data_IF_516381094052
#
_entry.id   IF_516381094052
#
_cell.length_a   1.000
_cell.length_b   1.000
_cell.length_c   1.000
_cell.angle_alpha   90.00
_cell.angle_beta   90.00
_cell.angle_gamma   90.00
#
_symmetry.space_group_name_H-M   'P 1'
#
loop_
_entity.id
_entity.type
_entity.pdbx_description
1 polymer ?
#
# COMPACT_ATOMS: atom_id res chain seq x y z
N UNK A 1 -15.53 16.08 -0.27
CA UNK A 1 -14.38 15.50 0.23
C UNK A 1 -12.93 16.60 -0.44
N UNK A 2 -12.55 17.43 0.21
CA UNK A 2 -10.98 18.01 -0.04
C UNK A 2 -9.80 17.32 0.25
N UNK A 3 -8.93 16.96 -0.66
CA UNK A 3 -7.94 16.44 -0.89
C UNK A 3 -7.37 16.16 -2.46
N UNK A 4 -6.28 15.80 -2.49
CA UNK A 4 -5.09 16.17 -3.80
C UNK A 4 -6.21 15.00 -4.73
N UNK A 5 -6.39 15.39 -5.84
CA UNK A 5 -7.05 15.39 -6.99
C UNK A 5 -6.15 15.78 -8.14
N UNK A 6 -6.12 15.14 -9.29
CA UNK A 6 -5.52 15.18 -10.44
C UNK A 6 -7.09 16.08 -11.39
N UNK A 7 -5.93 16.65 -12.56
CA UNK A 7 -7.62 16.83 -13.30
C UNK A 7 -7.73 15.68 -14.47
N UNK A 8 -7.03 15.12 -14.50
CA UNK A 8 -7.09 13.53 -15.39
C UNK A 8 -6.73 12.44 -14.44
N UNK A 9 -6.93 11.87 -14.59
CA UNK A 9 -6.95 10.11 -13.81
C UNK A 9 -6.55 9.05 -14.39
N UNK A 10 -5.46 8.32 -14.20
CA UNK A 10 -4.77 7.16 -15.09
C UNK A 10 -4.68 5.98 -13.68
N UNK A 11 -5.16 4.70 -14.26
CA UNK A 11 -5.43 3.51 -13.36
C UNK A 11 -4.53 2.59 -14.33
N UNK A 12 -3.11 2.19 -13.93
CA UNK A 12 -2.43 1.39 -14.68
C UNK A 12 -2.80 0.15 -13.95
N UNK A 13 -2.25 -0.85 -14.92
CA UNK A 13 -2.16 -2.42 -14.49
C UNK A 13 -0.54 -2.91 -14.75
N UNK A 14 0.27 -2.50 -14.59
CA UNK A 14 1.34 -2.80 -14.77
C UNK A 14 2.79 -1.92 -14.60
N UNK A 15 3.41 -2.18 -13.86
CA UNK A 15 4.78 -1.01 -13.79
C UNK A 15 4.94 -0.41 -15.06
N UNK A 16 5.14 -0.87 -16.85
CA UNK A 16 5.69 -0.80 -17.41
C UNK A 16 4.57 0.47 -18.06
N UNK A 17 3.45 0.30 -17.97
CA UNK A 17 2.06 1.52 -18.09
C UNK A 17 2.72 2.54 -17.08
N UNK A 18 3.11 2.43 -15.60
CA UNK A 18 3.30 3.47 -14.35
C UNK A 18 4.67 4.23 -15.42
N UNK A 19 5.68 3.04 -15.95
CA UNK A 19 7.04 3.81 -16.51
C UNK A 19 6.33 5.35 -17.58
N UNK A 20 5.89 4.30 -18.64
CA UNK A 20 5.12 5.18 -19.33
C UNK A 20 4.30 6.32 -19.32
N UNK A 21 3.46 6.25 -18.78
CA UNK A 21 2.51 7.60 -18.13
C UNK A 21 3.13 8.20 -17.36
N UNK A 22 4.85 8.26 -16.63
CA UNK A 22 5.36 9.04 -16.00
C UNK A 22 6.34 9.58 -16.55
N UNK A 23 6.86 9.33 -17.91
CA UNK A 23 7.66 9.46 -19.17
C UNK A 23 6.73 10.57 -19.95
N UNK A 24 5.15 10.23 -20.32
CA UNK A 24 4.63 11.59 -20.85
C UNK A 24 3.95 12.35 -20.33
N UNK A 25 4.49 12.35 -18.34
CA UNK A 25 4.13 13.28 -17.99
C UNK A 25 5.61 14.40 -17.94
N UNK A 26 6.39 13.68 -17.57
CA UNK A 26 8.37 14.46 -17.72
C UNK A 26 7.85 15.41 -18.88
N UNK A 27 7.60 14.69 -20.44
CA UNK A 27 7.99 15.29 -21.20
C UNK A 27 6.73 16.50 -21.08
N UNK A 28 5.98 16.61 -21.28
CA UNK A 28 4.64 17.28 -20.88
C UNK A 28 4.77 18.53 -19.57
N UNK A 29 5.94 18.25 -18.77
CA UNK A 29 6.03 18.93 -17.79
C UNK A 29 4.72 18.71 -16.33
N UNK A 30 4.26 17.96 -16.87
CA UNK A 30 2.93 17.66 -15.71
C UNK A 30 3.29 17.20 -14.46
N UNK A 31 2.18 17.69 -13.42
CA UNK A 31 2.43 17.14 -12.08
C UNK A 31 1.43 15.90 -11.96
N UNK A 32 2.11 15.40 -11.04
CA UNK A 32 1.72 13.73 -10.26
C UNK A 32 1.68 13.69 -9.65
N UNK A 33 0.68 13.22 -9.06
CA UNK A 33 -0.06 12.69 -7.38
C UNK A 33 -0.45 11.08 -7.69
N UNK A 34 0.28 10.27 -7.09
CA UNK A 34 0.30 8.71 -6.55
C UNK A 34 -0.96 8.83 -5.71
N UNK A 35 -1.64 8.03 -5.99
CA UNK A 35 -2.87 7.53 -4.82
C UNK A 35 -3.00 5.48 -4.90
N UNK A 36 -3.08 5.24 -3.92
CA UNK A 36 -3.44 3.62 -3.07
C UNK A 36 -5.20 3.50 -3.65
N UNK A 37 -5.56 3.14 -2.79
CA UNK A 37 -7.06 3.12 -2.21
C UNK A 37 -7.85 4.60 -2.35
N UNK A 38 -7.25 5.94 -2.12
CA UNK A 38 -7.31 7.06 -1.76
C UNK A 38 -8.06 6.96 -0.05
N UNK A 39 -7.92 6.14 0.92
CA UNK A 39 -7.93 6.28 2.32
C UNK A 39 -7.53 6.72 2.81
N UNK A 40 -6.17 7.45 2.39
CA UNK A 40 -5.65 8.90 3.25
C UNK A 40 -5.71 10.02 2.52
N UNK A 41 -6.75 10.29 1.83
CA UNK A 41 -6.60 11.94 0.97
C UNK A 41 -6.75 12.95 1.98
N UNK A 42 -5.65 13.82 1.80
CA UNK A 42 -5.64 14.73 2.89
C UNK A 42 -4.64 14.89 3.47
N UNK A 43 -3.90 13.77 4.01
CA UNK A 43 -3.04 13.65 5.02
C UNK A 43 -1.41 13.69 4.22
N UNK A 44 -1.22 13.80 3.07
CA UNK A 44 -0.20 14.83 2.39
C UNK A 44 -0.08 16.45 2.53
N UNK A 45 -0.72 16.98 3.32
CA UNK A 45 -1.01 18.41 3.40
C UNK A 45 -2.41 18.10 1.98
N UNK A 46 -3.01 19.76 1.56
CA UNK A 46 -3.63 20.25 0.85
C UNK A 46 -2.75 20.93 -0.40
N UNK A 47 -2.30 19.85 -1.40
CA UNK A 47 -1.67 20.24 -2.22
C UNK A 47 -2.79 20.90 -3.07
N UNK A 48 -2.92 22.11 -4.29
CA UNK A 48 -3.48 22.57 -5.02
C UNK A 48 -4.24 21.52 -6.01
N UNK A 49 -4.52 21.35 -7.01
CA UNK A 49 -4.63 19.84 -7.77
C UNK A 49 -3.71 20.15 -8.81
N UNK A 50 -3.55 18.51 -8.84
CA UNK A 50 -2.29 18.16 -9.93
C UNK A 50 -2.72 18.22 -11.20
N UNK A 51 -2.20 17.92 -12.13
CA UNK A 51 -2.54 17.57 -13.50
C UNK A 51 -2.88 16.18 -13.88
N UNK A 52 -2.20 15.45 -13.11
CA UNK A 52 -2.63 13.74 -12.95
C UNK A 52 -2.85 13.00 -11.32
N UNK A 53 -3.83 12.48 -11.70
CA UNK A 53 -3.86 11.32 -10.35
C UNK A 53 -3.60 10.13 -11.27
N UNK A 54 -1.87 9.36 -10.36
CA UNK A 54 -1.64 8.23 -11.22
C UNK A 54 -2.43 7.34 -10.18
N UNK A 55 -3.79 6.51 -10.34
CA UNK A 55 -4.33 5.62 -8.67
C UNK A 55 -3.35 4.32 -9.50
N UNK A 56 -2.80 3.52 -8.44
CA UNK A 56 -2.19 2.23 -8.05
C UNK A 56 -2.98 1.41 -7.52
N UNK A 57 -3.98 1.61 -7.88
CA UNK A 57 -5.51 0.79 -6.81
C UNK A 57 -5.68 -0.74 -7.66
N UNK A 58 -5.45 -0.85 -9.37
CA UNK A 58 -5.71 -1.95 -9.37
C UNK A 58 -4.33 -2.93 -10.04
N UNK A 59 -3.20 -2.07 -9.21
CA UNK A 59 -1.83 -3.28 -8.93
C UNK A 59 -1.78 -3.66 -7.37
N UNK A 60 -2.82 -4.41 -7.40
CA UNK A 60 -3.33 -5.08 -5.61
C UNK A 60 -2.86 -6.35 -5.51
N UNK A 61 -2.10 -7.10 -6.43
CA UNK A 61 -1.69 -8.32 -6.29
C UNK A 61 -0.28 -9.02 -5.47
N UNK A 62 -0.51 -9.95 -4.41
CA UNK A 62 0.81 -10.55 -3.78
C UNK A 62 1.54 -10.91 -5.05
N UNK A 63 2.49 -10.44 -4.61
CA UNK A 63 3.86 -11.17 -5.60
C UNK A 63 4.75 -12.08 -5.03
N UNK A 64 4.90 -12.02 -3.58
CA UNK A 64 5.92 -13.26 -2.84
C UNK A 64 5.09 -13.02 -1.43
N UNK A 65 4.94 -14.43 -0.84
CA UNK A 65 5.15 -14.76 0.15
C UNK A 65 5.65 -15.92 1.09
N UNK A 66 6.66 -15.59 1.88
CA UNK A 66 7.91 -16.24 2.14
C UNK A 66 7.51 -16.86 3.67
N UNK A 67 6.61 -17.54 4.13
CA UNK A 67 6.26 -18.10 5.63
C UNK A 67 7.77 -18.32 6.41
N UNK A 68 8.51 -18.74 5.80
CA UNK A 68 9.26 -18.85 7.16
C UNK A 68 10.41 -18.35 6.81
N UNK A 69 10.46 -17.01 6.08
CA UNK A 69 11.13 -15.64 6.72
C UNK A 69 10.27 -14.46 6.89
N UNK A 70 9.17 -15.21 7.15
CA UNK A 70 7.76 -13.70 7.89
C UNK A 70 8.09 -12.74 7.14
N UNK A 71 7.77 -13.00 5.89
CA UNK A 71 7.55 -11.91 5.04
C UNK A 71 6.61 -12.01 3.77
N UNK A 72 6.24 -10.67 3.49
CA UNK A 72 4.83 -10.72 1.94
C UNK A 72 5.34 -9.76 1.35
N UNK A 73 5.63 -9.34 0.04
CA UNK A 73 5.58 -8.51 -0.97
C UNK A 73 4.76 -8.26 -1.63
N UNK A 74 4.15 -7.48 -1.59
CA UNK A 74 2.76 -7.00 -2.24
C UNK A 74 3.04 -5.49 -3.64
N UNK A 75 1.94 -5.47 -4.55
CA UNK A 75 1.94 -4.62 -5.27
C UNK A 75 1.49 -3.19 -4.57
N UNK A 76 1.50 -1.83 -5.06
CA UNK A 76 1.28 -0.73 -4.05
C UNK A 76 -0.20 -0.41 -3.61
N UNK A 77 -0.76 -1.04 -4.61
CA UNK A 77 -2.33 -1.08 -4.71
C UNK A 77 -3.51 -2.11 -3.82
N UNK A 78 -2.28 -3.06 -2.97
CA UNK A 78 -2.89 -3.99 -2.21
C UNK A 78 -3.58 -3.39 -0.89
N UNK A 79 -4.77 -4.14 -1.36
CA UNK A 79 -5.88 -3.51 -0.13
C UNK A 79 -5.16 -4.48 1.14
N UNK A 80 -5.33 -3.52 2.53
CA UNK A 80 -4.84 -4.53 3.84
C UNK A 80 -5.50 -5.91 3.99
N UNK A 81 -6.91 -5.45 3.48
CA UNK A 81 -7.91 -6.22 4.63
C UNK A 81 -7.77 -7.99 4.03
N UNK A 82 -7.49 -7.54 2.30
CA UNK A 82 -7.23 -9.15 1.27
C UNK A 82 -6.36 -9.78 1.70
N UNK A 83 -5.06 -9.01 1.60
CA UNK A 83 -4.10 -9.66 2.34
C UNK A 83 -4.03 -10.08 3.77
N UNK A 84 -4.55 -9.65 4.69
CA UNK A 84 -4.52 -9.71 5.28
C UNK A 84 -5.42 -11.05 5.75
N UNK A 85 -6.53 -11.48 4.94
CA UNK A 85 -7.06 -12.48 4.97
C UNK A 85 -7.10 -13.75 4.17
N UNK A 86 -5.71 -13.07 3.30
CA UNK A 86 -5.47 -14.53 2.10
C UNK A 86 -3.35 -15.16 3.82
N UNK A 87 -3.16 -13.68 4.47
CA UNK A 87 -2.01 -14.32 5.67
C UNK A 87 -2.96 -15.18 6.34
N UNK A 88 -4.01 -15.26 6.71
CA UNK A 88 -4.70 -16.08 8.22
C UNK A 88 -4.95 -17.45 7.30
N UNK A 89 -4.93 -17.62 6.41
CA UNK A 89 -4.61 -19.37 5.96
C UNK A 89 -3.33 -20.09 6.27
N UNK A 90 -2.53 -19.20 6.57
CA UNK A 90 -1.31 -19.41 6.70
C UNK A 90 -0.95 -19.58 8.62
N UNK A 91 -2.18 -18.82 9.37
CA UNK A 91 -2.06 -17.91 10.50
C UNK A 91 -1.13 -17.31 10.42
N UNK A 92 -0.80 -16.38 10.01
CA UNK A 92 0.39 -15.50 9.79
C UNK A 92 -1.07 -14.05 9.67
N UNK A 93 -0.06 -12.46 10.20
CA UNK A 93 -0.60 -11.51 10.07
C UNK A 93 0.30 -10.82 9.71
N UNK A 94 -0.13 -9.20 9.45
CA UNK A 94 0.60 -8.02 9.61
C UNK A 94 0.36 -7.24 10.86
N UNK A 95 1.18 -7.18 11.61
CA UNK A 95 0.72 -7.30 13.33
C UNK A 95 1.07 -5.71 13.33
N UNK A 96 0.08 -4.70 12.52
CA UNK A 96 -0.68 -3.46 12.73
C UNK A 96 -1.25 -3.37 13.51
N UNK A 97 -1.63 -2.35 14.61
CA UNK A 97 -3.09 -1.90 15.27
C UNK A 97 -3.61 -1.07 14.50
N UNK A 98 -4.86 -1.48 13.81
CA UNK A 98 -5.38 -0.38 13.13
C UNK A 98 -6.87 0.28 14.06
N UNK A 99 -6.87 -0.09 15.25
CA UNK A 99 -8.04 0.16 15.92
C UNK A 99 -8.58 1.52 16.10
N UNK A 100 -7.36 2.32 16.34
CA UNK A 100 -7.60 4.28 15.93
C UNK A 100 -7.20 5.16 14.78
N UNK A 101 -7.53 3.67 13.52
CA UNK A 101 -7.56 4.72 12.53
C UNK A 101 -9.02 4.61 11.66
N UNK A 102 -9.38 5.02 10.85
CA UNK A 102 -10.14 4.54 9.93
C UNK A 102 -9.75 4.35 8.56
N UNK A 103 -8.92 2.93 8.47
CA UNK A 103 -7.42 2.40 7.87
C UNK A 103 -8.12 0.68 7.95
N UNK A 104 -9.42 0.47 6.66
CA UNK A 104 -9.80 -1.01 5.87
C UNK A 104 -8.80 -0.84 4.68
N UNK A 105 -8.47 0.55 4.21
CA UNK A 105 -8.06 0.23 3.28
C UNK A 105 -6.42 1.17 2.79
N UNK A 106 -5.49 1.02 3.61
CA UNK A 106 -4.22 1.33 3.51
C UNK A 106 -3.41 0.73 2.76
N UNK A 107 -2.11 1.01 1.48
CA UNK A 107 -1.41 0.85 0.79
C UNK A 107 -0.02 0.12 1.46
N UNK A 108 -0.02 -1.17 1.76
CA UNK A 108 1.07 -1.89 2.35
C UNK A 108 2.44 -1.89 2.03
N UNK A 109 3.45 -0.88 2.39
CA UNK A 109 5.14 -0.57 1.89
C UNK A 109 5.18 -2.03 1.27
N UNK A 110 6.27 -1.86 0.08
CA UNK A 110 6.32 -3.38 -1.05
C UNK A 110 6.82 -4.57 0.08
N UNK A 111 7.55 -4.43 1.08
CA UNK A 111 7.83 -5.96 2.13
C UNK A 111 7.45 -5.40 3.85
N UNK A 112 6.61 -6.56 3.63
CA UNK A 112 6.31 -5.87 5.47
C UNK A 112 6.67 -7.37 6.11
N UNK A 113 6.51 -7.19 7.29
CA UNK A 113 7.44 -8.46 8.49
C UNK A 113 5.54 -8.99 9.02
N UNK A 114 5.48 -9.99 8.69
CA UNK A 114 4.29 -10.70 9.41
C UNK A 114 4.87 -11.74 10.75
N UNK A 115 3.70 -11.61 11.65
CA UNK A 115 3.88 -12.79 12.63
C UNK A 115 2.81 -13.47 12.68
N UNK A 116 3.19 -14.44 13.70
CA UNK A 116 2.15 -15.44 14.10
C UNK A 116 1.35 -14.84 15.06
N UNK A 117 0.45 -14.62 15.32
CA UNK A 117 -0.70 -14.49 16.78
C UNK A 117 -0.55 -15.30 17.26
N UNK A 118 -0.89 -16.70 17.73
CA UNK A 118 -0.14 -17.55 18.32
C UNK A 118 1.02 -17.62 18.93
N UNK A 119 2.14 -17.06 18.28
CA UNK A 119 3.36 -16.57 19.36
C UNK A 119 3.36 -15.53 20.14
N UNK A 120 3.42 -15.70 21.53
CA UNK A 120 3.74 -14.42 22.30
C UNK A 120 5.04 -14.11 22.92
N UNK A 121 5.39 -13.41 21.94
CA UNK A 121 6.88 -13.02 22.23
C UNK A 121 7.00 -11.93 23.23
N UNK A 122 7.10 -12.89 24.57
CA UNK A 122 7.26 -12.21 25.39
C UNK A 122 8.51 -12.69 26.51
N UNK A 123 9.03 -13.49 26.11
CA UNK A 123 10.65 -14.03 26.98
C UNK A 123 12.00 -13.32 25.78
N UNK A 124 12.02 -12.27 25.82
CA UNK A 124 13.17 -11.52 25.51
C UNK A 124 13.41 -10.81 26.99
N UNK A 125 13.25 -11.10 28.63
CA UNK A 125 13.79 -10.63 29.52
C UNK A 125 14.22 -11.82 30.52
N UNK A 126 14.67 -13.11 29.89
CA UNK A 126 15.59 -13.56 31.32
C UNK A 126 16.78 -14.18 30.51
N UNK A 127 17.74 -13.32 30.77
CA UNK A 127 19.23 -13.42 30.86
C UNK A 127 20.08 -12.02 30.57
N UNK A 128 20.19 -11.44 32.23
CA UNK A 128 21.15 -10.94 32.29
C UNK A 128 21.22 -10.53 34.06
#
# INVERSE_FOLDING_TARGET
>A
MKGNKGKKRYEPLSEAEVVHLLQEAQAKKETVIPTGNGSKRGFGGVTEAADIELSLKNMNRILEHSAGDMTVTVQPGANFQEVQDQLAEYKQMIPIDLTDLPMQQSAVSSRVMIADPNVHYTDLRATM
#
